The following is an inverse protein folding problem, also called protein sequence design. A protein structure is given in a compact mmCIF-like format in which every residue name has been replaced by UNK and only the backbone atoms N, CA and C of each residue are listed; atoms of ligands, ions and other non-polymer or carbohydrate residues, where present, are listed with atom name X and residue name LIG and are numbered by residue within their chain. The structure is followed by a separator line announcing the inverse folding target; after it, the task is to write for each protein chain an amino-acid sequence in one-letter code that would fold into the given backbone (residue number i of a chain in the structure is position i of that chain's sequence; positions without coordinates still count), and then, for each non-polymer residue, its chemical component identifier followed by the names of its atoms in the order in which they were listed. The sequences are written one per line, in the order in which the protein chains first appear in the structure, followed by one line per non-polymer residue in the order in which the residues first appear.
data_IF_885399483613
#
_entry.id   IF_885399483613
#
_cell.length_a   1.000
_cell.length_b   1.000
_cell.length_c   1.000
_cell.angle_alpha   90.00
_cell.angle_beta   90.00
_cell.angle_gamma   90.00
#
_symmetry.space_group_name_H-M   'P 1'
#
loop_
_entity.id
_entity.type
_entity.pdbx_description
1 polymer ?
#
# COMPACT_ATOMS: atom_id res chain seq x y z
N UNK A 1 -9.71 -5.50 31.10
CA UNK A 1 -8.30 -4.06 30.42
C UNK A 1 -8.55 -5.21 29.10
N UNK A 2 -9.92 -4.03 27.96
CA UNK A 2 -10.11 -4.72 26.94
C UNK A 2 -9.01 -4.11 26.19
N UNK A 3 -8.72 -5.59 25.44
CA UNK A 3 -7.57 -5.26 24.28
C UNK A 3 -8.18 -4.64 23.12
N UNK A 4 -8.09 -3.28 22.83
CA UNK A 4 -8.53 -1.94 22.14
C UNK A 4 -6.98 -2.19 21.25
N UNK A 5 -7.02 -3.15 20.50
CA UNK A 5 -5.96 -3.23 19.53
C UNK A 5 -6.98 -3.31 18.13
N UNK A 6 -7.19 -2.71 17.50
CA UNK A 6 -7.61 -3.20 16.02
C UNK A 6 -9.05 -3.13 15.80
N UNK A 7 -9.55 -1.98 16.22
CA UNK A 7 -10.82 -1.45 15.62
C UNK A 7 -10.54 -1.14 14.46
N UNK A 8 -10.76 -2.14 13.33
CA UNK A 8 -10.27 -1.76 11.95
C UNK A 8 -10.79 -0.91 11.19
N UNK A 9 -10.50 0.09 10.85
CA UNK A 9 -10.71 1.48 10.59
C UNK A 9 -11.04 0.68 9.07
N UNK A 10 -11.94 0.07 8.54
CA UNK A 10 -11.90 -0.73 7.27
C UNK A 10 -12.56 0.72 6.02
N UNK A 11 -13.33 1.46 6.49
CA UNK A 11 -13.95 2.61 6.14
C UNK A 11 -13.48 4.14 6.18
N UNK A 12 -13.31 5.14 5.80
CA UNK A 12 -13.40 6.08 5.78
C UNK A 12 -13.75 7.35 4.70
N UNK A 13 -13.57 8.46 5.27
CA UNK A 13 -14.61 9.31 3.69
C UNK A 13 -13.06 10.08 3.33
N UNK A 14 -12.76 10.23 1.75
CA UNK A 14 -12.23 10.82 1.56
C UNK A 14 -12.55 11.55 0.02
N UNK A 15 -12.90 13.28 -0.12
CA UNK A 15 -13.28 13.68 -0.96
C UNK A 15 -14.65 13.68 -1.29
N UNK A 16 -15.59 13.69 -0.14
CA UNK A 16 -16.94 13.14 -0.09
C UNK A 16 -17.21 11.79 -0.43
N UNK A 17 -15.95 11.15 -0.71
CA UNK A 17 -16.65 9.64 -1.02
C UNK A 17 -16.18 8.20 0.28
N UNK A 18 -16.48 7.52 0.37
CA UNK A 18 -16.51 6.53 0.82
C UNK A 18 -15.84 5.85 0.24
N UNK A 19 -14.41 5.43 1.54
CA UNK A 19 -13.85 4.77 0.98
C UNK A 19 -13.39 3.43 1.69
N UNK A 20 -12.45 2.51 1.33
CA UNK A 20 -12.09 1.29 1.91
C UNK A 20 -10.59 1.68 2.68
N UNK A 21 -10.10 1.39 3.68
CA UNK A 21 -8.65 1.61 3.74
C UNK A 21 -7.71 0.72 3.77
N UNK A 22 -6.77 0.85 3.47
CA UNK A 22 -5.89 -0.49 3.42
C UNK A 22 -5.80 -1.49 2.50
N UNK A 23 -6.43 -1.30 1.34
CA UNK A 23 -7.35 -1.99 0.95
C UNK A 23 -6.58 -1.61 -0.58
N UNK A 24 -5.46 -2.36 -1.16
CA UNK A 24 -5.17 -2.17 -2.80
C UNK A 24 -6.51 -2.04 -3.89
N UNK A 25 -6.22 -1.55 -4.48
CA UNK A 25 -6.82 -1.41 -5.52
C UNK A 25 -6.35 -1.10 -7.10
N UNK A 26 -6.15 -2.08 -8.41
CA UNK A 26 -5.84 -1.86 -9.63
C UNK A 26 -6.53 0.28 -9.95
N UNK A 27 -5.66 0.70 -10.85
CA UNK A 27 -5.71 1.63 -11.49
C UNK A 27 -5.44 1.84 -13.01
N UNK A 28 -5.79 1.52 -13.60
CA UNK A 28 -6.23 1.30 -15.64
C UNK A 28 -5.73 2.64 -15.84
N UNK A 29 -4.84 2.77 -17.23
CA UNK A 29 -4.39 3.68 -18.03
C UNK A 29 -4.19 4.96 -16.78
N UNK A 30 -3.86 4.80 -14.92
CA UNK A 30 -3.59 5.76 -14.50
C UNK A 30 -1.93 6.15 -14.14
N UNK A 31 -1.67 6.73 -13.89
CA UNK A 31 -0.12 7.51 -13.71
C UNK A 31 0.67 5.86 -12.99
N UNK A 32 -0.11 4.76 -12.24
CA UNK A 32 0.66 3.96 -11.48
C UNK A 32 -0.30 2.92 -11.53
N UNK A 33 0.64 1.58 -11.54
CA UNK A 33 -0.26 0.74 -11.35
C UNK A 33 -1.51 0.07 -10.29
N UNK A 34 -1.32 0.65 -8.97
CA UNK A 34 -2.23 0.81 -7.81
C UNK A 34 -2.16 1.86 -6.93
N UNK A 35 -3.12 1.64 -6.44
CA UNK A 35 -3.13 3.15 -5.16
C UNK A 35 -4.59 1.75 -3.87
N UNK A 36 -3.99 2.91 -2.76
CA UNK A 36 -4.82 2.18 -1.45
C UNK A 36 -4.96 3.40 -0.81
N UNK A 37 -5.84 3.66 -0.03
CA UNK A 37 -6.34 4.53 1.19
C UNK A 37 -5.75 4.08 2.14
N UNK A 38 -4.90 4.81 2.90
CA UNK A 38 -4.27 4.58 4.20
C UNK A 38 -4.86 6.06 5.18
N UNK A 39 -4.50 5.62 6.31
CA UNK A 39 -4.20 7.00 7.08
C UNK A 39 -2.74 7.71 7.48
N UNK A 40 -2.68 8.88 6.67
CA UNK A 40 -1.56 9.78 6.54
C UNK A 40 -1.18 10.27 8.06
N UNK A 41 -0.08 10.87 8.77
CA UNK A 41 0.45 10.80 9.59
C UNK A 41 -0.11 12.29 10.49
N UNK A 42 -0.93 12.59 9.80
CA UNK A 42 -1.82 14.00 10.60
C UNK A 42 -3.11 13.40 11.13
N UNK A 43 -3.51 12.06 10.59
CA UNK A 43 -4.91 11.18 11.21
C UNK A 43 -5.68 11.43 10.16
N UNK A 44 -5.07 12.21 8.88
CA UNK A 44 -6.37 12.35 7.74
C UNK A 44 -5.92 10.98 6.81
N UNK A 45 -6.83 10.59 5.55
CA UNK A 45 -6.78 9.80 4.91
C UNK A 45 -6.14 10.25 3.80
N UNK A 46 -5.41 9.34 3.03
CA UNK A 46 -4.36 10.26 1.88
C UNK A 46 -4.52 8.84 0.78
N UNK A 47 -4.26 8.99 -0.11
CA UNK A 47 -4.35 7.91 -1.44
C UNK A 47 -2.72 7.98 -1.62
N UNK A 48 -2.15 6.90 -1.66
CA UNK A 48 -0.90 5.74 -1.56
C UNK A 48 -1.01 5.59 -3.00
N UNK A 49 -0.04 5.89 -3.83
CA UNK A 49 -0.20 5.34 -5.60
C UNK A 49 1.62 4.62 -5.99
N UNK A 50 1.57 3.46 -6.01
CA UNK A 50 2.24 2.58 -5.98
C UNK A 50 2.59 2.03 -7.22
N UNK A 51 3.54 0.76 -7.50
CA UNK A 51 3.91 0.29 -8.71
C UNK A 51 4.02 1.04 -9.96
N UNK A 52 4.11 0.09 -10.94
CA UNK A 52 5.12 0.47 -12.10
C UNK A 52 3.75 0.03 -13.56
N UNK A 53 2.98 1.05 -14.10
CA UNK A 53 1.92 0.12 -14.86
C UNK A 53 2.47 -0.73 -15.87
N UNK A 54 3.64 -0.47 -16.43
CA UNK A 54 4.34 -0.98 -17.69
C UNK A 54 4.83 -2.74 -17.25
N UNK A 55 5.45 -2.81 -15.46
CA UNK A 55 5.91 -4.11 -14.60
C UNK A 55 5.00 -4.67 -14.44
N UNK A 56 5.19 -6.57 -14.57
CA UNK A 56 4.49 -7.34 -13.56
C UNK A 56 5.57 -7.81 -12.83
N UNK A 57 4.92 -8.00 -11.36
CA UNK A 57 5.27 -8.14 -10.06
C UNK A 57 5.53 -9.49 -10.38
N UNK A 58 6.69 -10.33 -10.16
CA UNK A 58 7.15 -11.74 -10.41
C UNK A 58 7.22 -12.63 -9.10
N UNK A 59 6.26 -12.29 -8.29
CA UNK A 59 7.07 -12.47 -6.93
C UNK A 59 6.57 -14.23 -6.47
N UNK A 60 5.97 -14.95 -7.69
CA UNK A 60 6.25 -16.42 -8.02
C UNK A 60 7.99 -17.04 -8.00
N UNK A 61 8.47 -16.14 -8.30
CA UNK A 61 9.74 -16.26 -8.75
C UNK A 61 11.09 -15.31 -7.46
N UNK A 62 11.10 -16.82 -6.87
CA UNK A 62 11.72 -16.55 -5.47
C UNK A 62 13.03 -15.73 -5.29
N UNK A 63 14.18 -15.71 -6.29
CA UNK A 63 15.28 -14.81 -6.78
C UNK A 63 15.17 -13.43 -7.25
N UNK A 64 13.86 -13.27 -7.98
CA UNK A 64 13.38 -11.89 -8.55
C UNK A 64 12.83 -11.27 -6.85
N UNK A 65 12.02 -11.81 -6.18
CA UNK A 65 11.67 -11.79 -5.61
C UNK A 65 12.70 -10.87 -4.10
N UNK A 66 13.63 -11.67 -3.36
CA UNK A 66 14.97 -11.63 -2.88
C UNK A 66 15.64 -10.38 -3.60
N UNK A 67 15.73 -10.51 -4.61
CA UNK A 67 16.36 -9.37 -5.31
C UNK A 67 15.73 -7.97 -5.27
N UNK A 68 14.54 -8.38 -5.18
CA UNK A 68 13.87 -7.12 -4.91
C UNK A 68 13.52 -6.43 -4.05
N UNK A 69 13.00 -7.10 -2.58
CA UNK A 69 12.87 -6.69 -1.29
C UNK A 69 14.38 -6.10 -0.60
N UNK A 70 15.81 -6.82 -1.17
CA UNK A 70 17.06 -6.36 -0.74
C UNK A 70 16.92 -5.00 -0.94
N UNK A 71 17.07 -4.49 -2.37
CA UNK A 71 17.35 -3.27 -3.03
C UNK A 71 16.21 -2.35 -2.33
N UNK A 72 15.23 -2.28 -1.89
CA UNK A 72 14.03 -1.68 -1.74
C UNK A 72 13.67 -1.65 -0.17
N UNK A 73 14.66 -2.55 0.98
CA UNK A 73 14.47 -2.42 2.15
C UNK A 73 13.45 -2.49 2.52
N UNK A 74 13.02 -3.68 2.62
CA UNK A 74 11.27 -4.27 2.33
C UNK A 74 11.50 -5.19 3.90
N UNK A 75 12.67 -4.86 4.76
CA UNK A 75 12.56 -5.74 6.10
C UNK A 75 12.23 -4.04 7.03
N UNK A 76 12.22 -2.80 6.70
CA UNK A 76 12.03 -2.21 7.52
C UNK A 76 11.33 -1.14 6.11
N UNK A 77 10.33 -1.47 5.86
CA UNK A 77 9.30 -0.65 4.47
C UNK A 77 9.19 0.39 5.05
N UNK A 78 8.84 0.95 6.61
CA UNK A 78 8.19 2.25 6.75
C UNK A 78 6.77 2.46 6.87
N UNK A 79 6.38 3.36 6.95
CA UNK A 79 4.55 3.45 7.50
C UNK A 79 3.78 3.60 6.43
N UNK A 80 2.98 2.91 6.45
CA UNK A 80 1.36 2.73 5.45
C UNK A 80 0.91 4.17 4.40
N UNK A 81 1.38 5.07 5.05
CA UNK A 81 1.11 6.37 3.78
C UNK A 81 2.19 6.32 3.20
N UNK A 82 3.46 5.33 2.76
CA UNK A 82 4.05 5.65 2.21
C UNK A 82 4.49 4.54 0.98
N UNK A 83 4.53 5.20 -0.58
CA UNK A 83 4.53 3.57 -1.43
C UNK A 83 5.79 2.93 -1.19
N UNK A 84 6.32 2.66 -0.66
CA UNK A 84 7.44 1.69 -0.27
C UNK A 84 7.14 0.62 0.56
N UNK A 85 6.04 0.75 1.64
CA UNK A 85 5.26 -0.06 2.34
C UNK A 85 4.14 -1.19 1.63
N UNK A 86 3.51 -0.37 0.00
CA UNK A 86 3.28 -1.18 -0.41
C UNK A 86 3.23 -2.35 -1.74
N UNK A 87 4.49 -1.33 -1.74
CA UNK A 87 5.56 -2.21 -2.90
C UNK A 87 6.19 -3.11 -1.96
N UNK A 88 6.97 -3.33 -0.93
CA UNK A 88 7.21 -4.43 -0.36
C UNK A 88 6.62 -5.20 -0.06
N UNK A 89 4.70 -4.62 0.05
CA UNK A 89 4.12 -6.06 0.07
C UNK A 89 3.16 -6.38 -0.62
N UNK A 90 3.07 -5.84 -1.75
CA UNK A 90 3.12 -6.91 -3.43
C UNK A 90 3.76 -7.81 -3.60
N UNK A 91 5.45 -6.96 -3.09
CA UNK A 91 6.97 -8.19 -3.88
C UNK A 91 7.11 -8.90 -2.48
#
# INVERSE_FOLDING_TARGET
MIRYKDFILTEAEYQGKKVTLNKPFYTPGGPKKSAVYTMGPNGKVVIVRFGDPNMEIKKDNPDRRRSFRARHNCDNPGPKYKARYWSCKAW
#
